data_IF_397583182711
#
_entry.id   IF_397583182711
#
_cell.length_a   1.000
_cell.length_b   1.000
_cell.length_c   1.000
_cell.angle_alpha   90.00
_cell.angle_beta   90.00
_cell.angle_gamma   90.00
#
_symmetry.space_group_name_H-M   'P 1'
#
loop_
_entity.id
_entity.type
_entity.pdbx_description
1 polymer ?
#
# COMPACT_ATOMS: atom_id res chain seq x y z
N UNK A 1 -8.49 1.97 -25.68
CA UNK A 1 -6.94 2.42 -26.51
C UNK A 1 -5.23 2.49 -25.72
N UNK A 2 -5.46 3.71 -25.01
CA UNK A 2 -4.18 4.07 -24.39
C UNK A 2 -3.68 2.64 -23.16
N UNK A 3 -4.48 2.04 -22.47
CA UNK A 3 -3.63 0.91 -21.80
C UNK A 3 -3.41 -0.49 -22.85
N UNK A 4 -4.23 -0.88 -23.26
CA UNK A 4 -3.55 -1.68 -24.85
C UNK A 4 -2.60 -1.32 -25.48
N UNK A 5 -2.00 -0.06 -25.55
CA UNK A 5 -0.99 0.44 -26.32
C UNK A 5 0.22 0.09 -24.84
N UNK A 6 0.00 0.83 -23.93
CA UNK A 6 0.84 0.61 -22.76
C UNK A 6 1.36 -1.20 -22.67
N UNK A 7 0.05 -1.87 -22.45
CA UNK A 7 0.20 -3.03 -22.69
C UNK A 7 1.49 -3.40 -23.55
N UNK A 8 0.94 -3.30 -24.42
CA UNK A 8 1.70 -3.80 -26.11
C UNK A 8 3.75 -3.78 -25.68
N UNK A 9 3.77 -2.54 -24.97
CA UNK A 9 4.90 -2.07 -25.23
C UNK A 9 5.71 -2.77 -23.84
N UNK A 10 5.46 -3.22 -23.29
CA UNK A 10 5.83 -4.12 -21.98
C UNK A 10 5.53 -5.13 -22.34
N UNK A 11 4.25 -5.84 -23.23
CA UNK A 11 5.19 -7.49 -23.57
C UNK A 11 6.13 -7.10 -24.90
N UNK A 12 6.87 -6.04 -25.64
CA UNK A 12 7.46 -5.92 -26.29
C UNK A 12 9.27 -5.58 -25.40
N UNK A 13 9.23 -4.92 -23.88
CA UNK A 13 10.10 -4.67 -23.25
C UNK A 13 9.72 -4.91 -22.11
N UNK A 14 9.93 -6.12 -21.15
CA UNK A 14 9.11 -6.30 -19.87
C UNK A 14 10.01 -5.60 -19.12
N UNK A 15 11.17 -5.14 -19.48
CA UNK A 15 12.17 -4.61 -18.01
C UNK A 15 11.83 -3.17 -18.28
N UNK A 16 10.91 -2.65 -19.32
CA UNK A 16 10.76 -1.47 -19.19
C UNK A 16 10.19 -0.90 -18.40
N UNK A 17 10.02 0.45 -18.01
CA UNK A 17 9.74 1.28 -17.15
C UNK A 17 8.45 2.32 -17.02
N UNK A 18 8.61 2.98 -18.34
CA UNK A 18 7.85 3.62 -19.16
C UNK A 18 6.65 3.89 -19.30
N UNK A 19 5.69 2.31 -19.63
CA UNK A 19 4.34 2.28 -19.78
C UNK A 19 4.14 2.37 -18.23
N UNK A 20 5.16 1.86 -17.06
CA UNK A 20 3.79 2.11 -16.08
C UNK A 20 4.39 3.68 -15.16
N UNK A 21 5.59 3.99 -15.26
CA UNK A 21 5.56 5.72 -14.79
C UNK A 21 4.53 6.49 -15.82
N UNK A 22 3.97 6.16 -17.09
CA UNK A 22 3.23 7.21 -17.80
C UNK A 22 1.90 7.04 -17.41
N UNK A 23 1.32 5.18 -17.18
CA UNK A 23 0.40 5.18 -16.51
C UNK A 23 0.00 5.69 -15.05
N UNK A 24 0.84 5.98 -14.16
CA UNK A 24 0.97 5.71 -12.31
C UNK A 24 1.18 7.27 -12.34
N UNK A 25 1.71 8.31 -13.15
CA UNK A 25 2.39 9.36 -13.20
C UNK A 25 1.80 10.68 -13.97
N UNK A 26 1.36 10.01 -15.14
CA UNK A 26 0.89 11.18 -16.15
C UNK A 26 -0.64 10.64 -16.46
N UNK A 27 -1.15 9.78 -16.74
CA UNK A 27 -2.54 9.54 -17.25
C UNK A 27 -3.46 9.01 -15.90
N UNK A 28 -2.89 8.57 -14.95
CA UNK A 28 -3.47 8.20 -13.47
C UNK A 28 -3.98 9.60 -13.15
N UNK A 29 -3.34 10.85 -13.51
CA UNK A 29 -3.33 11.89 -12.94
C UNK A 29 -4.20 12.97 -13.20
N UNK A 30 -4.91 12.59 -14.36
CA UNK A 30 -5.79 13.34 -15.51
C UNK A 30 -7.25 13.68 -14.25
N UNK A 31 -8.07 15.05 -14.21
CA UNK A 31 -8.52 15.07 -13.21
C UNK A 31 -10.09 14.40 -13.24
N UNK A 32 -10.08 13.24 -14.49
CA UNK A 32 -11.79 12.54 -14.73
C UNK A 32 -11.07 11.23 -13.99
N UNK A 33 -11.69 10.90 -12.59
CA UNK A 33 -11.98 9.98 -12.13
C UNK A 33 -12.09 8.48 -12.87
N UNK A 34 -13.06 8.34 -13.80
CA UNK A 34 -13.40 6.76 -14.42
C UNK A 34 -11.68 6.76 -15.03
N UNK A 35 -10.44 7.59 -15.41
CA UNK A 35 -9.57 7.55 -16.32
C UNK A 35 -8.59 7.00 -15.13
N UNK A 36 -8.25 7.74 -14.18
CA UNK A 36 -7.89 7.49 -13.13
C UNK A 36 -8.03 6.30 -12.94
N UNK A 37 -8.75 6.02 -12.20
CA UNK A 37 -9.25 4.00 -11.90
C UNK A 37 -8.94 3.33 -13.24
N UNK A 38 -9.25 3.75 -14.03
CA UNK A 38 -8.44 2.95 -15.13
C UNK A 38 -7.28 2.52 -15.24
N UNK A 39 -6.34 3.64 -15.21
CA UNK A 39 -5.32 3.54 -14.90
C UNK A 39 -4.04 2.92 -13.91
N UNK A 40 -5.04 3.59 -12.73
CA UNK A 40 -4.42 2.26 -11.45
C UNK A 40 -5.06 0.72 -11.61
N UNK A 41 -5.96 0.26 -11.77
CA UNK A 41 -6.02 -0.75 -11.99
C UNK A 41 -5.58 -1.60 -13.23
N UNK A 42 -4.75 -1.00 -14.77
CA UNK A 42 -3.88 -1.09 -15.43
C UNK A 42 -2.59 -1.47 -14.75
N UNK A 43 -2.31 -0.52 -13.63
CA UNK A 43 -0.79 -0.54 -13.42
C UNK A 43 -0.94 -1.84 -12.00
N UNK A 44 -1.69 -2.24 -11.15
CA UNK A 44 -2.51 -3.43 -10.53
C UNK A 44 -1.99 -4.39 -11.38
N UNK A 45 -2.93 -4.42 -12.47
CA UNK A 45 -2.45 -6.09 -13.29
C UNK A 45 -1.35 -6.41 -13.48
N UNK A 46 -0.60 -5.20 -14.32
CA UNK A 46 0.86 -5.40 -14.72
C UNK A 46 1.63 -5.72 -13.52
N UNK A 47 1.58 -4.84 -12.17
CA UNK A 47 2.33 -5.74 -11.16
C UNK A 47 2.56 -7.05 -11.16
N UNK A 48 1.20 -7.92 -11.12
CA UNK A 48 1.63 -9.73 -10.66
C UNK A 48 2.58 -10.32 -12.04
N UNK A 49 2.52 -9.55 -13.20
CA UNK A 49 3.69 -10.10 -14.13
C UNK A 49 5.36 -9.63 -13.59
N UNK A 50 5.18 -8.93 -12.94
CA UNK A 50 6.82 -9.02 -12.27
C UNK A 50 6.89 -7.96 -10.73
N UNK A 51 6.45 -8.57 -9.88
CA UNK A 51 6.17 -8.19 -8.64
C UNK A 51 7.33 -7.38 -7.78
N UNK A 52 8.33 -8.13 -7.88
CA UNK A 52 9.84 -7.24 -7.41
C UNK A 52 10.32 -6.19 -7.94
N UNK A 53 9.74 -6.35 -9.20
CA UNK A 53 10.44 -4.97 -10.13
C UNK A 53 9.25 -3.91 -9.68
N UNK A 54 8.10 -3.80 -9.77
CA UNK A 54 6.81 -3.11 -10.86
C UNK A 54 6.54 -2.74 -9.19
N UNK A 55 6.96 -3.21 -8.10
CA UNK A 55 6.21 -2.64 -6.79
C UNK A 55 6.00 -1.02 -6.53
N UNK A 56 7.23 -0.12 -7.03
CA UNK A 56 7.03 1.38 -6.90
C UNK A 56 5.88 2.01 -7.60
N UNK A 57 5.28 0.97 -8.83
CA UNK A 57 4.52 2.13 -9.30
C UNK A 57 3.25 1.60 -8.14
N UNK A 58 2.83 0.46 -8.29
CA UNK A 58 1.54 0.36 -7.46
C UNK A 58 1.84 1.22 -6.25
N UNK A 59 2.94 1.30 -5.11
CA UNK A 59 3.17 2.23 -4.24
C UNK A 59 2.51 3.24 -4.50
N UNK A 60 3.29 3.84 -5.76
CA UNK A 60 2.24 5.16 -6.15
C UNK A 60 1.08 5.02 -6.33
N UNK A 61 0.66 4.26 -6.99
CA UNK A 61 -0.91 3.92 -7.17
C UNK A 61 -1.95 3.80 -6.15
N UNK A 62 -1.14 3.63 -5.01
CA UNK A 62 -1.88 3.28 -3.54
C UNK A 62 -2.30 4.17 -2.78
N UNK A 63 -0.78 5.44 -3.05
CA UNK A 63 -1.04 6.89 -2.42
C UNK A 63 -1.99 7.72 -3.29
N UNK A 64 -1.92 7.52 -4.51
CA UNK A 64 -3.21 8.18 -5.40
C UNK A 64 -4.36 7.28 -4.86
N UNK A 65 -4.85 6.15 -4.51
CA UNK A 65 -5.97 6.17 -4.35
C UNK A 65 -6.41 6.48 -2.93
N UNK A 66 -5.49 6.37 -2.07
CA UNK A 66 -5.67 7.38 -0.66
C UNK A 66 -6.38 8.42 -0.50
N UNK A 67 -5.06 9.44 -1.45
CA UNK A 67 -5.38 11.09 -1.03
C UNK A 67 -5.97 11.34 -2.50
N UNK A 68 -6.32 10.90 -3.72
CA UNK A 68 -6.39 11.77 -4.46
C UNK A 68 -8.19 11.07 -4.69
N UNK A 69 -8.34 10.08 -5.01
CA UNK A 69 -9.77 8.93 -4.86
C UNK A 69 -10.35 9.16 -3.82
N UNK A 70 -9.61 9.30 -2.46
CA UNK A 70 -10.20 9.22 -0.39
C UNK A 70 -10.90 7.38 -0.95
N UNK A 71 -10.43 6.49 -1.52
CA UNK A 71 -10.76 5.15 -1.68
C UNK A 71 -9.45 4.25 -0.71
N UNK A 72 -9.77 4.02 0.44
CA UNK A 72 -9.16 3.57 1.46
C UNK A 72 -9.10 2.25 1.28
N UNK A 73 -10.57 1.65 0.79
CA UNK A 73 -10.24 0.06 0.55
C UNK A 73 -9.76 -0.32 -0.62
N UNK A 74 -9.49 0.48 -1.77
CA UNK A 74 -9.11 0.51 -2.88
C UNK A 74 -7.23 0.43 -2.68
N UNK A 75 -6.76 1.40 -1.59
CA UNK A 75 -5.52 1.73 -1.46
C UNK A 75 -5.04 0.76 -0.31
N UNK A 76 -5.70 0.07 0.48
CA UNK A 76 -5.63 -1.45 1.11
C UNK A 76 -5.03 -2.48 -0.31
N UNK A 77 -6.14 -2.49 -1.08
CA UNK A 77 -5.98 -3.93 -1.96
C UNK A 77 -4.84 -4.33 -2.59
N UNK A 78 -4.09 -2.74 -2.92
CA UNK A 78 -2.78 -2.71 -3.24
C UNK A 78 -1.72 -2.98 -2.65
N UNK A 79 -2.26 -1.96 -1.18
CA UNK A 79 -0.67 -2.28 -0.54
C UNK A 79 -0.81 -3.68 -0.05
N UNK A 80 -1.54 -4.51 0.24
CA UNK A 80 -1.70 -5.85 0.50
C UNK A 80 -1.65 -6.89 -0.83
N UNK A 81 -1.17 -6.55 -2.20
CA UNK A 81 -0.67 -7.07 -2.88
C UNK A 81 0.73 -6.92 -2.61
N UNK A 82 1.26 -5.63 -2.20
CA UNK A 82 3.08 -5.24 -2.58
C UNK A 82 2.84 -6.27 -1.43
N UNK A 83 2.84 -6.14 -0.57
CA UNK A 83 3.08 -7.09 0.89
C UNK A 83 3.11 -8.69 0.88
N UNK A 84 2.72 -9.66 -0.24
CA UNK A 84 2.31 -10.34 -0.48
C UNK A 84 3.09 -10.74 -1.53
N UNK A 85 3.34 -10.15 -2.34
CA UNK A 85 4.02 -10.64 -3.56
C UNK A 85 5.76 -9.96 -3.97
N UNK A 86 5.37 -8.87 -3.70
CA UNK A 86 6.93 -8.26 -3.41
C UNK A 86 7.58 -8.33 -2.65
N UNK A 87 8.17 -9.47 -2.69
CA UNK A 87 9.28 -10.47 -1.38
C UNK A 87 10.57 -10.28 -1.47
N UNK A 88 11.07 -10.24 -2.73
CA UNK A 88 12.44 -10.22 -2.89
C UNK A 88 13.36 -8.88 -1.88
N UNK A 89 14.39 -9.22 -1.44
CA UNK A 89 15.52 -8.52 -0.43
C UNK A 89 15.69 -7.41 -0.86
N UNK A 90 15.61 -6.69 -2.16
CA UNK A 90 15.46 -5.22 -2.21
C UNK A 90 14.28 -4.04 -2.59
N UNK A 91 13.44 -4.91 -2.30
CA UNK A 91 11.64 -4.41 -1.74
C UNK A 91 11.70 -3.78 -0.74
N UNK A 92 11.91 -2.64 -0.16
CA UNK A 92 11.96 -2.04 1.26
C UNK A 92 10.95 -2.41 2.28
N UNK A 93 11.38 -2.51 3.28
CA UNK A 93 10.04 -2.87 4.44
C UNK A 93 8.78 -2.23 4.80
N UNK A 94 9.22 -0.58 4.43
CA UNK A 94 7.89 0.01 3.75
C UNK A 94 7.30 0.31 3.16
N UNK A 95 7.80 -0.52 2.18
CA UNK A 95 6.44 -0.75 0.96
C UNK A 95 5.87 -1.51 1.48
N UNK A 96 6.16 -2.88 1.85
CA UNK A 96 5.76 -4.07 3.02
C UNK A 96 4.60 -4.01 3.82
N UNK A 97 4.98 -2.55 4.40
CA UNK A 97 4.00 -2.39 5.49
C UNK A 97 3.24 -1.04 5.52
N UNK A 98 2.68 -0.75 4.10
CA UNK A 98 1.99 0.41 3.89
C UNK A 98 0.02 -0.30 4.10
N UNK A 99 0.22 -1.69 4.31
CA UNK A 99 -1.14 -1.72 4.82
C UNK A 99 -1.57 -1.39 6.05
N UNK A 100 -0.46 -1.93 6.65
CA UNK A 100 -0.62 -1.40 8.41
C UNK A 100 -1.28 -0.37 8.52
N UNK A 101 -0.71 0.61 7.34
CA UNK A 101 -0.72 2.66 7.72
C UNK A 101 -2.30 2.27 7.36
N UNK A 102 -2.46 1.67 6.66
CA UNK A 102 -3.94 2.05 5.50
C UNK A 102 -4.82 1.30 6.73
N UNK A 103 -4.86 0.03 7.10
CA UNK A 103 -6.24 0.14 8.15
C UNK A 103 -5.96 0.99 9.80
N UNK A 104 -5.05 1.57 9.84
CA UNK A 104 -4.92 2.42 10.39
C UNK A 104 -5.58 3.77 10.53
N UNK A 105 -5.67 4.31 9.13
CA UNK A 105 -6.46 5.18 8.84
C UNK A 105 -8.04 4.76 8.35
N UNK A 106 -8.34 3.53 8.05
CA UNK A 106 -9.65 3.24 8.12
C UNK A 106 -9.76 2.55 10.18
N UNK A 107 -9.49 3.27 10.72
CA UNK A 107 -9.99 2.76 12.39
C UNK A 107 -10.04 1.44 12.42
N UNK A 108 -9.04 0.21 11.26
CA UNK A 108 -8.76 -0.89 11.63
C UNK A 108 -8.15 -0.85 12.77
N UNK A 109 -7.65 -0.64 13.99
CA UNK A 109 -6.92 -0.70 14.78
C UNK A 109 -6.14 -2.05 14.92
N UNK A 110 -6.60 -2.83 15.25
CA UNK A 110 -6.90 -4.01 15.97
C UNK A 110 -5.75 -4.88 15.06
N UNK A 111 -6.15 -4.98 13.67
CA UNK A 111 -5.51 -5.54 12.64
C UNK A 111 -4.39 -4.74 12.13
N UNK A 112 -3.89 -3.61 12.38
CA UNK A 112 -2.88 -3.07 12.16
C UNK A 112 -2.36 -3.39 13.09
N UNK A 113 -2.28 -3.44 14.39
CA UNK A 113 -1.53 -3.84 15.96
C UNK A 113 -0.87 -5.19 15.32
N UNK A 114 -2.16 -5.73 14.85
CA UNK A 114 -1.39 -7.32 14.80
C UNK A 114 -0.71 -7.71 13.52
N UNK A 115 -0.82 -6.63 12.62
CA UNK A 115 0.63 -6.82 11.32
C UNK A 115 1.64 -6.06 11.99
N UNK A 116 1.65 -5.01 12.10
CA UNK A 116 2.92 -4.18 12.77
C UNK A 116 3.49 -5.12 14.16
N UNK A 117 2.80 -5.47 14.99
CA UNK A 117 3.51 -6.75 15.95
C UNK A 117 3.93 -7.97 15.44
N UNK A 118 3.38 -8.77 14.00
CA UNK A 118 3.68 -9.75 13.88
C UNK A 118 5.60 -9.15 12.97
N UNK A 119 5.81 -8.19 12.30
CA UNK A 119 6.76 -7.60 11.61
C UNK A 119 8.03 -7.72 12.76
N UNK A 120 7.75 -7.02 14.09
CA UNK A 120 8.45 -7.14 14.80
C UNK A 120 8.87 -8.34 15.55
N UNK A 121 8.26 -9.33 15.80
CA UNK A 121 8.79 -10.54 16.28
C UNK A 121 9.25 -11.46 15.13
N UNK A 122 8.78 -11.05 13.58
CA UNK A 122 9.41 -12.20 12.38
C UNK A 122 10.88 -11.68 12.92
N UNK A 123 11.71 -10.68 13.37
CA UNK A 123 13.13 -10.48 13.40
C UNK A 123 13.66 -10.05 11.40
N UNK A 124 12.43 -9.89 11.01
CA UNK A 124 12.75 -9.31 9.28
C UNK A 124 13.69 -7.69 9.46
N UNK A 125 13.00 -6.94 10.85
CA UNK A 125 13.41 -5.54 11.25
C UNK A 125 14.38 -5.24 11.43
N UNK A 126 15.44 -5.13 10.86
CA UNK A 126 16.89 -5.33 11.25
C UNK A 126 17.66 -3.88 11.72
N UNK A 127 16.74 -2.83 11.23
CA UNK A 127 17.39 -1.10 11.06
C UNK A 127 17.13 -1.08 12.42
N UNK A 128 18.01 -0.31 13.29
CA UNK A 128 17.50 0.28 14.38
C UNK A 128 16.37 1.77 14.38
N UNK A 129 17.10 1.83 13.68
CA UNK A 129 15.73 3.23 12.86
C UNK A 129 14.10 2.54 13.05
N UNK A 130 14.44 1.49 11.83
CA UNK A 130 12.72 0.91 11.49
C UNK A 130 11.85 0.29 13.12
N UNK A 131 12.81 -0.88 13.59
CA UNK A 131 12.77 -1.21 15.06
C UNK A 131 11.93 -0.09 15.56
N UNK A 132 12.32 0.94 15.74
CA UNK A 132 12.22 1.98 16.92
C UNK A 132 10.71 2.94 16.80
N UNK A 133 11.16 2.94 15.36
CA UNK A 133 10.17 3.55 14.36
C UNK A 133 8.95 2.75 14.99
N UNK A 134 8.67 1.48 14.32
CA UNK A 134 7.68 0.36 14.70
C UNK A 134 7.02 0.03 15.99
N UNK A 135 8.21 0.59 16.98
CA UNK A 135 7.66 -0.16 17.99
C UNK A 135 6.97 1.11 19.21
N UNK A 136 7.44 2.61 18.59
CA UNK A 136 6.72 3.66 18.98
C UNK A 136 4.93 3.51 18.32
N UNK A 137 4.98 2.92 17.25
CA UNK A 137 3.83 3.07 16.25
C UNK A 137 2.64 1.99 17.17
N UNK A 138 3.40 1.03 17.19
CA UNK A 138 2.60 -0.40 18.28
C UNK A 138 2.08 0.43 19.40
N UNK A 139 2.83 1.15 19.94
CA UNK A 139 2.33 1.66 20.86
C UNK A 139 1.49 2.79 21.26
N UNK A 140 1.22 3.30 20.16
CA UNK A 140 0.49 4.76 19.91
C UNK A 140 -0.92 3.85 19.99
N UNK A 141 -0.99 2.97 19.11
CA UNK A 141 -2.10 1.73 18.39
C UNK A 141 -2.82 1.34 19.79
N UNK A 142 -1.89 0.78 20.67
CA UNK A 142 -2.35 0.35 21.93
C UNK A 142 -3.11 0.96 22.86
N UNK A 143 -2.42 2.70 22.54
CA UNK A 143 -3.44 3.57 23.46
C UNK A 143 -4.46 3.89 22.75
N UNK A 144 -4.91 3.71 21.37
CA UNK A 144 -5.42 4.54 20.58
C UNK A 144 -6.64 3.21 21.02
N UNK A 145 -6.09 2.14 21.08
CA UNK A 145 -7.74 0.93 20.86
C UNK A 145 -7.96 1.00 23.03
N UNK A 146 -7.34 1.26 23.37
CA UNK A 146 -7.41 1.41 24.81
C UNK A 146 -8.45 2.47 25.11
N UNK A 147 -8.14 3.85 24.45
CA UNK A 147 -9.11 4.68 24.81
C UNK A 147 -10.54 5.07 24.00
N UNK A 148 -10.46 3.99 22.98
CA UNK A 148 -11.70 3.62 22.48
C UNK A 148 -12.79 2.72 23.35
N UNK A 149 -11.98 1.61 23.56
CA UNK A 149 -12.37 0.59 24.55
C UNK A 149 -13.01 1.59 26.02
N UNK A 150 -12.52 2.32 26.96
CA UNK A 150 -12.54 3.32 27.99
C UNK A 150 -13.66 4.05 27.58
N UNK A 151 -14.17 4.38 26.27
CA UNK A 151 -14.98 5.39 25.88
C UNK A 151 -16.76 4.56 25.75
N UNK A 152 -16.68 3.00 25.12
CA UNK A 152 -17.99 2.39 24.73
C UNK A 152 -18.10 1.68 25.76
N UNK A 153 -17.26 1.72 26.95
CA UNK A 153 -17.51 1.39 28.33
C UNK A 153 -18.44 2.87 29.03
N UNK A 154 -18.52 3.85 28.90
CA UNK A 154 -18.61 5.11 29.62
C UNK A 154 -19.88 5.27 28.96
N UNK A 155 -20.17 4.86 27.64
CA UNK A 155 -21.48 5.00 26.74
C UNK A 155 -22.63 4.05 27.49
N UNK A 156 -22.37 3.23 27.76
CA UNK A 156 -23.18 2.18 28.05
C UNK A 156 -24.05 1.67 29.59
N UNK A 157 -23.50 2.66 30.61
CA UNK A 157 -23.52 3.32 31.81
C UNK A 157 -24.33 4.15 32.04
#
# INVERSE_FOLDING_TARGET
RLEAWLARILELDPDGQYPLIAASRLYAEVPIEAKERSMLEFVYRQFFLDPNRRWPWLAHATALAKHRLHDLPLARRYAQAIQRYAVADGVPLWARQMEAFILEDMNELETARLIIGGYLQSGEVKDPGELKFLEGRLKQLESRTQAEKGTLKKSVN
#
